data_IF_682453240393
#
_entry.id   IF_682453240393
#
_cell.length_a   1.000
_cell.length_b   1.000
_cell.length_c   1.000
_cell.angle_alpha   90.00
_cell.angle_beta   90.00
_cell.angle_gamma   90.00
#
_symmetry.space_group_name_H-M   'P 1'
#
loop_
_entity.id
_entity.type
_entity.pdbx_description
1 polymer ?
#
# COMPACT_ATOMS: atom_id res chain seq x y z
N UNK A 1 -11.08 33.67 -2.35
CA UNK A 1 -11.49 31.81 -1.45
C UNK A 1 -12.32 32.90 -1.52
N UNK A 2 -13.38 33.89 -1.49
CA UNK A 2 -14.46 34.60 -0.71
C UNK A 2 -15.83 34.41 -1.98
N UNK A 3 -15.09 33.73 -3.38
CA UNK A 3 -15.90 33.91 -4.10
C UNK A 3 -16.94 32.44 -4.64
N UNK A 4 -15.62 31.49 -4.50
CA UNK A 4 -16.67 30.31 -4.92
C UNK A 4 -16.95 29.66 -3.41
N UNK A 5 -18.31 28.69 -3.45
CA UNK A 5 -18.79 27.52 -2.56
C UNK A 5 -17.93 26.72 -1.75
N UNK A 6 -18.36 26.30 -1.19
CA UNK A 6 -17.43 25.57 0.06
C UNK A 6 -17.26 24.14 -0.70
N UNK A 7 -18.06 23.52 -1.37
CA UNK A 7 -17.93 22.26 -2.30
C UNK A 7 -16.74 22.40 -3.42
N UNK A 8 -16.54 23.73 -3.84
CA UNK A 8 -15.35 23.81 -4.59
C UNK A 8 -14.03 24.30 -3.79
N UNK A 9 -14.24 24.80 -2.87
CA UNK A 9 -12.80 24.39 -2.06
C UNK A 9 -12.41 23.40 -1.26
N UNK A 10 -13.26 22.00 -1.28
CA UNK A 10 -13.06 20.88 -0.74
C UNK A 10 -12.79 20.03 -1.98
N UNK A 11 -13.05 20.43 -3.01
CA UNK A 11 -13.02 19.40 -4.67
C UNK A 11 -11.57 19.89 -4.78
N UNK A 12 -10.93 21.22 -4.29
CA UNK A 12 -9.41 21.75 -5.00
C UNK A 12 -8.78 20.97 -3.69
N UNK A 13 -8.64 20.95 -2.62
CA UNK A 13 -8.38 20.73 -1.58
C UNK A 13 -8.28 19.00 -1.99
N UNK A 14 -9.04 18.38 -2.10
CA UNK A 14 -9.51 16.61 -2.77
C UNK A 14 -8.11 16.65 -4.16
N UNK A 15 -7.77 17.10 -5.07
CA UNK A 15 -7.32 17.47 -5.99
C UNK A 15 -6.00 17.76 -5.91
N UNK A 16 -5.62 18.43 -5.19
CA UNK A 16 -4.49 19.11 -4.19
C UNK A 16 -3.75 17.71 -3.08
N UNK A 17 -4.50 17.01 -2.75
CA UNK A 17 -3.91 16.29 -1.75
C UNK A 17 -3.62 14.47 -2.07
N UNK A 18 -2.85 14.77 -3.33
CA UNK A 18 -2.55 13.46 -3.96
C UNK A 18 -1.09 12.95 -3.60
N UNK A 19 0.17 13.85 -2.65
CA UNK A 19 1.19 13.42 -2.58
C UNK A 19 1.20 12.43 -1.00
N UNK A 20 2.31 12.72 0.01
CA UNK A 20 2.35 11.98 0.88
C UNK A 20 1.70 12.71 2.47
N UNK A 21 0.26 13.51 2.09
CA UNK A 21 0.32 14.13 2.82
C UNK A 21 0.56 15.32 3.87
N UNK A 22 1.54 15.77 2.72
CA UNK A 22 2.73 17.35 3.34
C UNK A 22 1.40 18.15 2.67
N UNK A 23 0.61 18.25 1.34
CA UNK A 23 -0.20 19.33 0.98
C UNK A 23 -1.09 19.54 1.89
N UNK A 24 -2.02 18.71 2.20
CA UNK A 24 -3.16 19.01 3.54
C UNK A 24 -2.41 19.70 4.41
N UNK A 25 -1.58 19.11 5.12
CA UNK A 25 -1.23 19.79 6.14
C UNK A 25 -0.50 21.52 5.69
N UNK A 26 0.16 21.65 5.08
CA UNK A 26 0.29 23.22 4.86
C UNK A 26 -0.79 23.90 4.54
N UNK A 27 -1.63 23.14 4.07
CA UNK A 27 -3.19 23.86 3.62
C UNK A 27 -3.64 24.29 4.92
N UNK A 28 -3.97 23.12 6.04
CA UNK A 28 -4.44 23.53 7.19
C UNK A 28 -3.61 24.97 7.97
N UNK A 29 -2.40 24.78 7.96
CA UNK A 29 -1.85 26.12 8.39
C UNK A 29 -1.98 27.34 7.60
N UNK A 30 -2.72 27.93 6.86
CA UNK A 30 -2.67 28.87 5.75
C UNK A 30 -4.01 29.58 6.51
N UNK A 31 -4.76 29.53 7.53
CA UNK A 31 -6.00 29.95 8.05
C UNK A 31 -7.08 29.03 8.54
N UNK A 32 -7.97 29.50 9.68
CA UNK A 32 -8.80 28.96 10.19
C UNK A 32 -9.90 28.09 9.31
N UNK A 33 -10.14 29.42 8.30
CA UNK A 33 -11.27 28.47 7.22
C UNK A 33 -10.73 27.51 6.59
N UNK A 34 -9.29 27.75 6.10
CA UNK A 34 -8.34 26.35 5.37
C UNK A 34 -8.27 25.16 5.56
N UNK A 35 -7.85 25.35 7.56
CA UNK A 35 -7.98 24.19 8.29
C UNK A 35 -9.66 23.34 8.17
N UNK A 36 -10.58 24.35 8.54
CA UNK A 36 -11.68 23.66 8.09
C UNK A 36 -12.23 22.46 7.19
N UNK A 37 -11.73 23.26 5.90
CA UNK A 37 -11.80 22.42 4.52
C UNK A 37 -10.96 21.44 4.35
N UNK A 38 -9.70 21.82 4.66
CA UNK A 38 -8.88 20.74 4.66
C UNK A 38 -8.59 19.17 5.79
N UNK A 39 -9.27 19.68 6.77
CA UNK A 39 -9.67 18.52 8.11
C UNK A 39 -9.77 17.27 7.48
N UNK A 40 -10.55 17.16 6.68
CA UNK A 40 -11.26 15.89 6.10
C UNK A 40 -10.50 15.20 5.60
N UNK A 41 -9.13 15.55 4.65
CA UNK A 41 -8.00 15.25 3.73
C UNK A 41 -6.70 15.34 4.57
N UNK A 42 -6.55 14.94 5.59
CA UNK A 42 -5.13 14.87 6.34
C UNK A 42 -4.71 13.52 6.66
N UNK A 43 -5.58 12.44 5.82
CA UNK A 43 -5.42 11.24 6.31
C UNK A 43 -5.37 10.94 4.78
N UNK A 44 -5.96 11.62 3.52
CA UNK A 44 -6.40 10.93 2.29
C UNK A 44 -5.17 10.44 1.79
N UNK A 45 -3.82 10.90 1.50
CA UNK A 45 -2.39 10.28 0.81
C UNK A 45 -1.62 10.20 2.42
N UNK A 46 -0.97 9.18 2.60
CA UNK A 46 -0.04 8.45 3.38
C UNK A 46 1.06 7.76 2.66
N UNK A 47 2.36 8.80 3.47
CA UNK A 47 3.84 7.67 3.25
C UNK A 47 4.15 7.35 4.45
N UNK A 48 4.38 6.07 4.83
CA UNK A 48 5.23 5.63 6.06
C UNK A 48 5.81 4.38 6.17
N UNK A 49 6.68 4.77 6.59
CA UNK A 49 8.26 3.90 6.41
C UNK A 49 8.99 3.70 7.70
N UNK A 50 8.88 2.31 7.89
CA UNK A 50 9.70 1.34 9.09
C UNK A 50 8.67 2.17 10.33
N UNK A 51 8.90 0.78 11.33
CA UNK A 51 8.23 0.63 12.80
C UNK A 51 8.00 2.04 13.35
N UNK A 52 9.13 3.33 13.33
CA UNK A 52 8.10 3.58 14.37
C UNK A 52 7.22 4.69 13.81
N UNK A 53 7.22 4.95 12.21
CA UNK A 53 6.12 5.71 11.86
C UNK A 53 4.78 4.44 11.69
N UNK A 54 5.16 3.65 11.58
CA UNK A 54 3.91 2.94 11.44
C UNK A 54 2.94 3.15 12.76
N UNK A 55 3.75 2.49 14.11
CA UNK A 55 3.52 2.44 15.61
C UNK A 55 2.64 4.02 15.74
N UNK A 56 3.26 5.05 15.27
CA UNK A 56 2.73 6.44 15.90
C UNK A 56 1.44 6.57 14.97
N UNK A 57 1.06 6.18 13.49
CA UNK A 57 0.12 6.25 12.37
C UNK A 57 -0.30 5.47 13.79
N UNK A 58 -0.48 4.00 13.88
CA UNK A 58 -1.56 3.39 14.26
C UNK A 58 -2.19 3.93 15.67
N UNK A 59 -1.24 4.70 16.40
CA UNK A 59 -2.10 5.14 17.67
C UNK A 59 -3.03 6.30 17.54
N UNK A 60 -2.57 6.78 16.32
CA UNK A 60 -3.48 8.08 16.00
C UNK A 60 -4.73 7.69 14.96
N UNK A 61 -4.47 6.38 14.47
CA UNK A 61 -5.86 6.12 13.55
C UNK A 61 -6.83 5.52 14.82
N UNK A 62 -6.36 4.78 15.82
CA UNK A 62 -7.29 4.18 16.81
C UNK A 62 -7.82 5.47 17.65
N UNK A 63 -7.54 6.51 17.87
CA UNK A 63 -8.02 7.99 18.75
C UNK A 63 -8.95 8.44 17.83
N UNK A 64 -9.14 8.27 16.54
CA UNK A 64 -9.97 8.96 15.47
C UNK A 64 -10.88 7.81 15.35
N UNK A 65 -11.92 8.92 15.41
CA UNK A 65 -13.34 7.94 14.74
C UNK A 65 -13.33 7.33 13.48
N UNK A 66 -14.19 5.98 12.77
CA UNK A 66 -13.87 5.60 11.80
C UNK A 66 -14.29 6.30 10.71
N UNK A 67 -15.16 7.23 10.61
CA UNK A 67 -15.25 8.52 9.53
C UNK A 67 -14.14 9.88 9.17
N UNK A 68 -13.11 9.52 10.38
CA UNK A 68 -12.54 10.50 9.79
C UNK A 68 -10.79 9.73 9.37
N UNK A 69 -10.90 8.11 9.70
CA UNK A 69 -9.91 7.30 9.07
C UNK A 69 -10.12 7.17 7.40
N UNK A 70 -10.02 8.40 6.64
CA UNK A 70 -10.21 8.31 5.19
C UNK A 70 -9.26 8.38 4.47
N UNK A 71 -8.61 7.14 4.24
CA UNK A 71 -6.95 6.82 3.99
C UNK A 71 -7.44 6.06 2.14
N UNK A 72 -6.97 7.30 1.70
CA UNK A 72 -7.58 6.84 -0.26
C UNK A 72 -6.21 6.01 -0.83
N UNK A 73 -5.04 7.19 -0.43
CA UNK A 73 -3.99 6.77 -0.96
C UNK A 73 -2.63 6.58 0.27
N UNK A 74 -2.16 5.17 -0.31
CA UNK A 74 -1.44 4.79 0.88
C UNK A 74 0.26 4.09 0.11
N UNK A 75 1.21 4.72 0.29
CA UNK A 75 2.66 3.95 0.51
C UNK A 75 2.91 3.34 1.87
N UNK A 76 3.46 1.95 1.86
CA UNK A 76 3.91 1.48 3.11
C UNK A 76 5.07 0.75 3.13
N UNK A 77 6.35 0.88 3.43
CA UNK A 77 7.59 -0.01 3.30
C UNK A 77 7.32 -0.03 4.83
N UNK A 78 8.30 -1.77 4.86
CA UNK A 78 9.52 -2.02 6.32
C UNK A 78 10.77 -1.59 5.90
N UNK A 79 11.19 -0.79 4.86
CA UNK A 79 12.25 -0.23 5.12
C UNK A 79 12.35 1.25 5.36
N UNK A 80 13.14 2.23 6.17
CA UNK A 80 13.62 3.15 5.76
C UNK A 80 14.61 3.00 5.07
N UNK A 81 14.78 4.84 4.51
CA UNK A 81 15.98 5.09 3.86
C UNK A 81 17.31 4.58 4.50
N UNK A 82 17.55 5.15 5.98
CA UNK A 82 18.38 4.05 6.62
C UNK A 82 18.68 2.83 6.65
N UNK A 83 17.99 1.86 6.25
CA UNK A 83 18.21 0.49 6.15
C UNK A 83 18.71 0.16 5.15
N UNK A 84 17.92 0.59 4.05
CA UNK A 84 18.52 0.82 2.68
C UNK A 84 19.68 0.96 2.59
N UNK A 85 20.37 2.35 3.14
CA UNK A 85 22.05 1.91 3.03
C UNK A 85 22.82 0.57 3.87
N UNK A 86 21.98 0.51 5.05
CA UNK A 86 22.82 -0.82 5.84
C UNK A 86 22.77 -2.08 4.84
N UNK A 87 21.46 -2.42 4.57
CA UNK A 87 21.47 -3.53 3.81
C UNK A 87 22.28 -3.66 2.20
N UNK A 88 22.60 -2.31 1.97
CA UNK A 88 23.73 -2.79 1.04
C UNK A 88 25.23 -3.25 1.31
N UNK A 89 25.25 -3.12 2.69
CA UNK A 89 26.43 -3.26 3.27
C UNK A 89 26.70 -4.75 4.33
N UNK A 90 25.56 -5.18 4.12
CA UNK A 90 25.48 -6.77 5.36
C UNK A 90 24.08 -7.86 4.88
N UNK A 91 24.96 -8.78 4.65
CA UNK A 91 23.69 -10.05 4.00
C UNK A 91 23.30 -10.93 5.40
N UNK A 92 21.89 -11.13 5.38
CA UNK A 92 21.32 -11.58 6.43
C UNK A 92 21.14 -11.17 8.01
N UNK A 93 20.04 -11.20 8.59
CA UNK A 93 19.65 -10.81 9.84
C UNK A 93 20.42 -11.79 10.70
N UNK A 94 21.29 -11.48 11.51
CA UNK A 94 21.70 -12.47 12.59
C UNK A 94 21.21 -12.34 14.05
N UNK A 95 20.31 -11.30 14.25
CA UNK A 95 19.75 -11.45 15.80
C UNK A 95 18.58 -11.71 16.11
N UNK A 96 18.03 -12.00 16.96
CA UNK A 96 17.09 -12.11 17.78
C UNK A 96 15.98 -10.80 17.88
N UNK A 97 16.89 -9.71 17.97
CA UNK A 97 16.33 -7.93 18.26
C UNK A 97 15.89 -7.63 16.67
N UNK A 98 16.36 -8.03 15.76
CA UNK A 98 16.08 -8.08 14.25
C UNK A 98 14.18 -8.42 14.07
N UNK A 99 14.20 -10.17 14.60
CA UNK A 99 13.26 -10.73 14.43
C UNK A 99 12.15 -10.05 15.10
N UNK A 100 12.67 -9.28 16.34
CA UNK A 100 11.24 -8.75 17.26
C UNK A 100 10.30 -7.56 16.88
N UNK A 101 11.74 -7.11 15.94
CA UNK A 101 11.57 -5.74 15.06
C UNK A 101 10.47 -6.01 13.64
N UNK A 102 11.02 -7.39 13.24
CA UNK A 102 9.88 -7.42 11.75
C UNK A 102 8.46 -7.75 12.01
N UNK A 103 8.65 -8.58 13.65
CA UNK A 103 7.41 -9.09 13.84
C UNK A 103 6.61 -8.01 14.21
N UNK A 104 6.84 -6.80 14.80
CA UNK A 104 6.43 -5.59 15.32
C UNK A 104 5.79 -4.50 13.98
N UNK A 105 6.99 -4.40 12.89
CA UNK A 105 6.47 -4.13 11.57
C UNK A 105 5.02 -4.72 10.74
N UNK A 106 5.44 -5.88 10.75
CA UNK A 106 4.45 -6.62 10.24
C UNK A 106 3.32 -6.16 11.04
N UNK A 107 3.02 -6.03 12.11
CA UNK A 107 1.90 -6.41 13.14
C UNK A 107 1.20 -5.00 12.90
N UNK A 108 1.99 -3.53 13.39
CA UNK A 108 1.25 -2.46 12.82
C UNK A 108 0.78 -2.05 11.41
N UNK A 109 2.02 -2.62 10.41
CA UNK A 109 1.15 -2.08 8.74
C UNK A 109 -0.01 -3.23 8.63
N UNK A 110 -0.09 -4.54 9.46
CA UNK A 110 -1.22 -5.51 9.08
C UNK A 110 -2.49 -4.41 9.66
N UNK A 111 -2.28 -3.44 10.82
CA UNK A 111 -3.69 -2.91 11.61
C UNK A 111 -3.36 -1.44 10.83
N UNK A 112 -2.55 -1.03 9.74
CA UNK A 112 -2.75 0.54 9.37
C UNK A 112 -3.31 -0.29 8.21
N UNK A 113 -3.54 -1.79 6.94
CA UNK A 113 -4.27 -1.87 6.45
C UNK A 113 -5.65 -2.23 6.80
N UNK A 114 -5.48 -3.04 7.89
CA UNK A 114 -7.10 -2.87 8.24
C UNK A 114 -8.21 -1.71 8.40
N UNK A 115 -7.41 -0.52 9.26
CA UNK A 115 -8.21 0.95 9.36
C UNK A 115 -8.12 1.61 8.02
N UNK A 116 -7.52 1.00 6.72
CA UNK A 116 -7.25 2.07 5.64
C UNK A 116 -8.74 0.87 4.63
N UNK A 117 -8.34 -0.15 4.74
CA UNK A 117 -9.65 -1.36 3.78
C UNK A 117 -10.34 -1.15 3.25
N UNK A 118 -11.44 0.07 3.88
CA UNK A 118 -13.01 0.31 3.59
C UNK A 118 -12.83 1.70 2.28
N UNK A 119 -11.70 2.12 2.62
CA UNK A 119 -11.81 3.45 1.80
C UNK A 119 -10.19 3.98 0.69
N UNK A 120 -9.51 2.24 0.80
CA UNK A 120 -8.20 2.53 0.27
C UNK A 120 -8.31 2.57 -1.32
N UNK A 121 -8.15 2.90 -2.43
CA UNK A 121 -8.48 3.15 -3.84
C UNK A 121 -7.05 3.42 -4.53
N UNK A 122 -5.61 3.11 -3.75
CA UNK A 122 -4.74 3.02 -4.50
C UNK A 122 -3.17 2.70 -3.12
N UNK A 123 -2.65 1.38 -2.76
CA UNK A 123 -2.28 0.85 -2.42
C UNK A 123 -0.06 0.43 -3.25
N UNK A 124 0.76 1.00 -2.61
CA UNK A 124 2.39 0.68 -2.95
C UNK A 124 2.86 -0.18 -1.53
N UNK A 125 3.14 -0.78 -1.88
CA UNK A 125 3.75 -1.65 -0.65
C UNK A 125 5.39 -2.45 -0.49
N UNK A 126 6.10 -1.81 -0.31
CA UNK A 126 7.03 -2.27 -0.57
C UNK A 126 7.95 -2.78 0.81
N UNK A 127 7.99 -4.06 0.74
CA UNK A 127 8.13 -5.19 1.28
C UNK A 127 9.24 -5.99 1.47
N UNK A 128 10.65 -5.80 1.56
CA UNK A 128 11.82 -6.41 1.30
C UNK A 128 12.29 -7.26 1.70
N UNK A 129 11.88 -7.38 3.21
CA UNK A 129 11.82 -8.35 4.43
C UNK A 129 11.35 -9.75 4.19
N UNK A 130 12.28 -10.84 3.85
CA UNK A 130 11.78 -12.10 3.22
C UNK A 130 10.84 -12.80 4.64
N UNK A 131 11.30 -12.41 5.50
CA UNK A 131 10.32 -12.81 7.07
C UNK A 131 8.40 -11.86 7.06
N UNK A 132 8.63 -10.61 6.83
CA UNK A 132 7.65 -9.49 6.99
C UNK A 132 6.75 -10.00 5.82
N UNK A 133 7.19 -9.89 4.61
CA UNK A 133 6.47 -10.03 3.63
C UNK A 133 5.30 -10.36 2.78
N UNK A 134 5.55 -12.13 3.36
CA UNK A 134 4.94 -13.17 2.20
C UNK A 134 3.36 -13.36 3.46
N UNK A 135 3.35 -13.27 4.63
CA UNK A 135 2.53 -13.09 5.30
C UNK A 135 1.25 -11.87 5.64
N UNK A 136 2.41 -10.21 5.33
CA UNK A 136 1.99 -9.37 5.30
C UNK A 136 0.64 -9.45 3.95
N UNK A 137 1.69 -9.59 2.69
CA UNK A 137 0.59 -9.74 1.57
C UNK A 137 -0.47 -10.44 1.74
N UNK A 138 -0.06 -12.24 2.14
CA UNK A 138 -1.31 -12.46 2.59
C UNK A 138 -2.19 -12.32 2.96
N UNK A 139 -1.77 -11.74 4.53
CA UNK A 139 -2.46 -10.62 4.87
C UNK A 139 -3.60 -9.67 4.10
N UNK A 140 -3.20 -8.79 3.68
CA UNK A 140 -3.70 -8.09 2.51
C UNK A 140 -4.69 -8.25 1.57
N UNK A 141 -4.24 -9.61 1.27
CA UNK A 141 -5.24 -10.26 0.30
C UNK A 141 -6.71 -10.56 0.90
N UNK A 142 -6.70 -11.14 2.09
CA UNK A 142 -7.78 -12.01 3.02
C UNK A 142 -8.47 -10.37 3.54
N UNK A 143 -8.07 -8.95 3.26
CA UNK A 143 -8.97 -7.88 3.56
C UNK A 143 -9.83 -7.76 2.77
N UNK A 144 -11.22 -7.17 2.95
CA UNK A 144 -12.16 -6.44 2.06
C UNK A 144 -11.60 -5.00 1.38
N UNK A 145 -11.08 -5.22 0.28
CA UNK A 145 -10.68 -4.09 -0.21
C UNK A 145 -11.96 -3.64 -1.35
N UNK A 146 -13.31 -2.91 -1.43
CA UNK A 146 -13.83 -3.04 -1.71
C UNK A 146 -13.91 -2.06 -3.37
N UNK A 147 -12.81 -0.72 -2.57
CA UNK A 147 -12.69 0.73 -3.79
C UNK A 147 -11.42 0.02 -4.07
N UNK A 148 -10.32 -0.75 -3.91
CA UNK A 148 -8.63 -0.88 -4.37
C UNK A 148 -9.15 -0.77 -6.23
N UNK A 149 -7.83 0.00 -6.67
CA UNK A 149 -8.41 0.22 -8.08
C UNK A 149 -6.97 0.04 -8.42
N UNK A 150 -5.72 0.75 -7.81
CA UNK A 150 -4.29 0.49 -8.09
C UNK A 150 -3.60 -0.24 -6.75
N UNK A 151 -3.09 -1.23 -7.20
CA UNK A 151 -2.13 -1.92 -5.74
C UNK A 151 -0.40 -2.17 -6.98
N UNK A 152 0.15 -1.59 -5.69
CA UNK A 152 1.63 -1.88 -6.08
C UNK A 152 2.74 -2.88 -5.04
N UNK A 153 3.07 -3.73 -5.14
CA UNK A 153 3.72 -4.64 -4.43
C UNK A 153 5.10 -4.86 -5.25
N UNK A 154 6.55 -4.46 -4.39
CA UNK A 154 7.47 -4.81 -4.58
C UNK A 154 8.13 -5.51 -2.94
N UNK A 155 8.99 -6.65 -3.65
CA UNK A 155 9.42 -7.65 -2.41
C UNK A 155 8.99 -9.34 -2.74
N UNK A 156 8.88 -9.83 -1.41
CA UNK A 156 8.50 -11.19 -1.52
C UNK A 156 6.97 -11.11 -1.22
N UNK A 157 6.36 -11.62 -2.00
CA UNK A 157 5.02 -11.67 -2.31
C UNK A 157 4.12 -13.39 -2.81
N UNK A 158 3.31 -13.78 -2.23
CA UNK A 158 2.25 -15.18 -2.33
C UNK A 158 1.81 -13.94 -3.72
N UNK A 159 1.11 -15.52 -4.50
CA UNK A 159 0.76 -14.51 -5.62
C UNK A 159 -1.11 -14.60 -4.65
N UNK A 160 -2.03 -13.57 -5.60
CA UNK A 160 -3.53 -13.53 -5.35
C UNK A 160 -4.51 -14.98 -5.54
N UNK A 161 -5.02 -15.47 -4.58
CA UNK A 161 -5.51 -16.54 -4.88
C UNK A 161 -7.16 -16.45 -4.69
N UNK A 162 -7.93 -17.55 -4.87
CA UNK A 162 -9.88 -17.05 -5.12
C UNK A 162 -10.20 -16.19 -3.71
N UNK A 163 -9.68 -16.69 -2.33
CA UNK A 163 -10.56 -15.81 -1.39
C UNK A 163 -10.09 -14.78 -1.19
N UNK A 164 -9.45 -14.32 -2.02
CA UNK A 164 -9.25 -12.45 -2.18
C UNK A 164 -10.17 -11.92 -3.52
N UNK A 165 -10.98 -11.28 -3.60
CA UNK A 165 -11.58 -10.75 -4.52
C UNK A 165 -11.76 -9.27 -4.33
N UNK A 166 -10.75 -8.87 -4.88
CA UNK A 166 -10.47 -7.05 -5.47
C UNK A 166 -11.26 -6.74 -6.44
N UNK A 167 -12.59 -6.46 -6.01
CA UNK A 167 -13.74 -6.46 -7.28
C UNK A 167 -13.71 -5.08 -8.31
N UNK A 168 -12.57 -4.37 -7.73
CA UNK A 168 -12.86 -2.92 -8.57
C UNK A 168 -10.90 -2.53 -8.40
N UNK A 169 -9.93 -3.76 -8.56
CA UNK A 169 -8.63 -3.35 -9.07
C UNK A 169 -8.33 -3.57 -10.51
N UNK A 170 -8.20 -2.32 -11.27
CA UNK A 170 -8.04 -2.66 -12.60
C UNK A 170 -6.09 -2.41 -12.90
N UNK A 171 -5.63 -1.84 -12.21
CA UNK A 171 -3.76 -1.62 -12.34
C UNK A 171 -3.60 -2.54 -11.22
N UNK A 172 -2.69 -3.59 -11.57
CA UNK A 172 -1.28 -4.66 -10.39
C UNK A 172 -0.29 -4.32 -11.05
N UNK A 173 0.62 -3.94 -10.12
CA UNK A 173 2.54 -3.90 -10.05
C UNK A 173 2.85 -4.98 -9.66
N UNK A 174 3.83 -6.13 -10.04
CA UNK A 174 4.12 -6.98 -8.94
C UNK A 174 5.85 -6.31 -9.93
N UNK A 175 7.02 -6.51 -8.21
CA UNK A 175 7.93 -6.34 -8.91
C UNK A 175 9.33 -7.19 -7.26
N UNK A 176 9.94 -7.72 -7.58
CA UNK A 176 10.85 -8.27 -6.61
C UNK A 176 11.01 -9.70 -6.90
N UNK A 177 9.58 -10.65 -7.58
CA UNK A 177 10.06 -11.64 -7.72
C UNK A 177 10.37 -12.02 -9.11
N UNK A 178 11.87 -12.43 -9.24
CA UNK A 178 12.56 -12.65 -10.81
C UNK A 178 11.78 -13.85 -11.99
N UNK A 179 11.53 -14.94 -10.89
CA UNK A 179 10.62 -15.83 -11.86
C UNK A 179 9.43 -15.81 -11.18
N UNK A 180 8.26 -15.61 -11.79
CA UNK A 180 6.96 -14.99 -11.14
C UNK A 180 6.03 -16.56 -11.51
N UNK A 181 6.28 -18.09 -11.55
CA UNK A 181 6.02 -18.53 -12.29
C UNK A 181 4.54 -19.37 -11.22
N UNK A 182 3.24 -19.38 -12.12
CA UNK A 182 2.18 -19.92 -11.17
C UNK A 182 1.26 -18.70 -10.81
N UNK A 183 1.59 -17.08 -11.81
CA UNK A 183 0.59 -16.20 -11.39
C UNK A 183 -0.40 -16.37 -12.18
N UNK A 184 -0.48 -16.42 -13.56
CA UNK A 184 -0.80 -16.69 -14.62
C UNK A 184 -1.59 -18.24 -14.57
N UNK A 185 -1.87 -19.16 -13.74
CA UNK A 185 -2.34 -20.58 -13.59
C UNK A 185 -3.69 -20.31 -13.10
N UNK A 186 -4.21 -20.88 -13.96
CA UNK A 186 -5.62 -21.46 -13.36
C UNK A 186 -7.09 -20.35 -13.05
N UNK A 187 -6.46 -19.59 -13.88
CA UNK A 187 -7.78 -18.10 -13.66
C UNK A 187 -7.30 -17.96 -12.36
N UNK A 188 -6.53 -17.78 -11.37
CA UNK A 188 -6.76 -17.12 -10.40
C UNK A 188 -6.50 -15.61 -10.66
N UNK A 189 -5.81 -15.25 -11.14
CA UNK A 189 -5.90 -13.47 -11.48
C UNK A 189 -7.15 -13.19 -11.78
N UNK A 190 -7.32 -13.67 -12.73
CA UNK A 190 -8.93 -13.76 -13.54
C UNK A 190 -9.79 -13.21 -12.57
N UNK A 191 -10.28 -14.26 -11.40
CA UNK A 191 -11.17 -15.04 -10.38
C UNK A 191 -10.94 -13.94 -9.26
N UNK A 192 -9.58 -13.46 -9.08
CA UNK A 192 -9.18 -12.90 -7.68
C UNK A 192 -9.76 -11.18 -8.31
N UNK A 193 -9.29 -10.66 -9.57
CA UNK A 193 -9.22 -9.53 -9.65
C UNK A 193 -9.93 -9.33 -11.32
N UNK A 194 -11.43 -9.36 -11.70
CA UNK A 194 -11.93 -9.63 -12.31
C UNK A 194 -12.00 -8.28 -13.38
N UNK A 195 -11.65 -6.86 -12.85
CA UNK A 195 -11.59 -6.00 -13.33
C UNK A 195 -10.31 -5.57 -14.04
N UNK A 196 -9.06 -6.44 -13.81
CA UNK A 196 -7.99 -6.34 -13.97
C UNK A 196 -7.74 -5.89 -15.51
N UNK A 197 -7.11 -4.93 -15.60
CA UNK A 197 -6.99 -4.30 -17.15
C UNK A 197 -5.56 -3.91 -17.36
N UNK A 198 -4.49 -3.72 -16.62
CA UNK A 198 -3.42 -3.66 -16.57
C UNK A 198 -2.39 -3.88 -15.36
N UNK A 199 -1.96 -5.41 -15.93
CA UNK A 199 -0.99 -5.88 -15.32
C UNK A 199 0.32 -5.35 -15.49
N UNK A 200 1.48 -5.12 -15.18
CA UNK A 200 2.94 -4.87 -14.92
C UNK A 200 3.67 -5.78 -14.21
N UNK A 201 4.81 -6.75 -14.73
CA UNK A 201 5.64 -7.10 -13.94
C UNK A 201 7.37 -6.67 -13.74
N UNK A 202 8.22 -6.10 -12.99
CA UNK A 202 8.97 -5.79 -13.46
C UNK A 202 10.35 -6.34 -12.08
N UNK A 203 11.49 -6.31 -12.52
CA UNK A 203 12.60 -7.20 -12.34
C UNK A 203 13.09 -8.91 -12.48
N UNK A 204 12.52 -8.93 -13.91
CA UNK A 204 12.46 -10.41 -14.01
C UNK A 204 13.81 -10.72 -14.34
N UNK A 205 14.58 -11.70 -14.22
CA UNK A 205 15.66 -12.05 -14.30
C UNK A 205 15.68 -13.66 -14.68
N UNK A 206 16.21 -14.67 -15.55
CA UNK A 206 16.47 -15.63 -15.91
C UNK A 206 14.96 -16.55 -15.53
N UNK A 207 13.99 -16.11 -16.13
CA UNK A 207 12.54 -16.58 -15.97
C UNK A 207 11.91 -17.42 -16.70
N UNK A 208 12.53 -18.75 -17.38
CA UNK A 208 12.02 -19.28 -18.48
C UNK A 208 10.48 -19.65 -17.98
N UNK A 209 10.91 -20.29 -16.87
CA UNK A 209 8.87 -21.44 -16.25
C UNK A 209 8.01 -20.12 -16.61
N UNK A 210 7.97 -18.61 -16.09
CA UNK A 210 7.44 -17.45 -16.33
C UNK A 210 7.15 -17.27 -17.62
N UNK A 211 8.12 -17.08 -19.00
CA UNK A 211 8.02 -17.14 -20.13
C UNK A 211 7.30 -18.25 -20.66
N UNK A 212 7.18 -19.54 -20.21
CA UNK A 212 6.57 -20.55 -20.80
C UNK A 212 4.75 -20.46 -20.29
N UNK A 213 4.97 -19.72 -19.56
CA UNK A 213 3.40 -19.43 -18.67
C UNK A 213 2.51 -18.59 -19.20
N UNK A 214 3.49 -17.32 -19.40
CA UNK A 214 3.13 -16.35 -20.42
C UNK A 214 2.59 -16.43 -21.72
N UNK A 215 3.42 -17.51 -22.59
CA UNK A 215 2.65 -17.68 -23.45
C UNK A 215 1.82 -18.71 -23.83
N UNK A 216 1.42 -19.58 -22.82
CA UNK A 216 -0.08 -20.24 -22.99
C UNK A 216 -1.37 -19.35 -22.79
N UNK A 217 -0.69 -18.40 -22.23
CA UNK A 217 -1.70 -17.23 -21.03
C UNK A 217 -2.11 -16.18 -22.07
N UNK A 218 -1.30 -16.23 -23.55
CA UNK A 218 -1.87 -15.36 -24.24
C UNK A 218 -2.47 -16.10 -26.14
#
# INVERSE_FOLDING_TARGET
METLPLELHALIVEYACTDDGATARSLALVSRYVHDVATPFLFQSLAVSGLHQMTELVVRLEALPPRARRIRHLFLSDWTHKDVIKMQKQCAPTSFLEMERYDAERAFAGRILQHAAPTLETLALVVACPYTAPPLVGQLFALPLPRLQGLAIDGFYPFPHTRSVLPRLERLHLSGNRNPYGLLQLGALEAACPELSYLRISGLDAAPAFARELHSAL
#
